data_IF_182424554095
#
_entry.id   IF_182424554095
#
_cell.length_a   1.000
_cell.length_b   1.000
_cell.length_c   1.000
_cell.angle_alpha   90.00
_cell.angle_beta   90.00
_cell.angle_gamma   90.00
#
_symmetry.space_group_name_H-M   'P 1'
#
loop_
_entity.id
_entity.type
_entity.pdbx_description
1 polymer ?
#
# COMPACT_ATOMS: atom_id res chain seq x y z
N UNK A 1 -14.24 40.19 11.24
CA UNK A 1 -12.88 40.15 10.10
C UNK A 1 -12.33 38.98 9.71
N UNK A 2 -12.17 39.39 7.99
CA UNK A 2 -12.08 38.29 6.87
C UNK A 2 -10.25 37.77 7.33
N UNK A 3 -10.31 36.66 7.91
CA UNK A 3 -9.04 35.89 7.86
C UNK A 3 -8.27 35.77 6.36
N UNK A 4 -7.27 36.07 6.39
CA UNK A 4 -6.68 35.94 4.86
C UNK A 4 -6.65 34.40 4.76
N UNK A 5 -6.69 33.97 3.51
CA UNK A 5 -6.21 32.58 3.27
C UNK A 5 -4.46 32.29 3.14
N UNK A 6 -5.12 30.76 3.28
CA UNK A 6 -3.52 30.54 3.15
C UNK A 6 -2.80 30.39 2.10
N UNK A 7 -1.78 30.96 1.83
CA UNK A 7 -0.94 31.98 0.47
C UNK A 7 -0.19 30.55 -0.31
N UNK A 8 -0.78 29.46 -1.18
CA UNK A 8 0.25 28.87 -1.64
C UNK A 8 0.91 29.19 -2.69
N UNK A 9 0.75 30.48 -3.07
CA UNK A 9 1.35 30.98 -4.44
C UNK A 9 2.82 30.94 -4.30
N UNK A 10 3.31 31.20 -5.32
CA UNK A 10 4.90 31.87 -5.13
C UNK A 10 5.19 32.75 -4.31
N UNK A 11 6.75 33.30 -4.04
CA UNK A 11 7.00 34.41 -3.17
C UNK A 11 8.13 34.99 -4.18
N UNK A 12 7.90 36.24 -4.29
CA UNK A 12 8.64 37.16 -4.98
C UNK A 12 10.34 36.68 -4.26
N UNK A 13 10.79 35.84 -2.87
CA UNK A 13 12.30 35.93 -2.26
C UNK A 13 12.35 34.83 -3.29
N UNK A 14 13.98 34.97 -4.15
CA UNK A 14 14.53 34.15 -4.43
C UNK A 14 15.09 33.30 -3.88
N UNK A 15 15.12 32.07 -3.84
CA UNK A 15 16.08 31.21 -3.09
C UNK A 15 17.28 31.31 -2.68
N UNK A 16 18.26 31.28 -1.37
CA UNK A 16 19.70 32.29 -1.20
C UNK A 16 20.75 30.74 -2.19
N UNK A 17 21.22 31.55 -2.62
CA UNK A 17 22.53 30.90 -4.03
C UNK A 17 23.36 29.71 -3.12
N UNK A 18 24.15 29.42 -3.44
CA UNK A 18 25.13 28.09 -2.94
C UNK A 18 26.08 28.78 -2.30
N UNK A 19 27.23 28.57 -1.35
CA UNK A 19 28.07 29.19 -0.82
C UNK A 19 28.78 29.30 -1.74
N UNK A 20 29.34 30.76 -2.04
CA UNK A 20 31.20 30.94 -2.65
C UNK A 20 32.33 30.30 -2.66
N UNK A 21 32.21 30.15 -0.73
CA UNK A 21 33.38 29.91 -0.19
C UNK A 21 32.93 28.44 0.69
N UNK A 22 34.20 27.63 1.14
CA UNK A 22 33.91 26.20 1.87
C UNK A 22 33.36 26.09 2.80
N UNK A 23 32.57 25.63 3.26
CA UNK A 23 32.04 25.53 4.71
C UNK A 23 32.76 25.22 5.27
N UNK A 24 32.69 25.30 6.97
CA UNK A 24 33.55 24.90 7.87
C UNK A 24 33.12 23.70 8.43
N UNK A 25 33.67 22.97 8.29
CA UNK A 25 34.61 21.90 8.82
C UNK A 25 33.59 21.17 10.33
N UNK A 26 33.73 22.33 11.36
CA UNK A 26 32.69 22.41 12.58
C UNK A 26 31.42 22.60 12.65
N UNK A 27 30.45 21.19 12.53
CA UNK A 27 28.94 21.74 12.34
C UNK A 27 28.23 22.84 13.53
N UNK A 28 29.32 23.35 14.26
CA UNK A 28 28.90 24.27 15.38
C UNK A 28 29.10 25.47 14.82
N UNK A 29 30.08 25.84 13.53
CA UNK A 29 30.14 27.21 13.14
C UNK A 29 29.18 27.08 12.26
N UNK A 30 28.64 28.63 11.59
CA UNK A 30 27.44 29.10 11.19
C UNK A 30 28.61 30.21 10.11
N UNK A 31 28.76 29.58 8.94
CA UNK A 31 29.10 30.94 8.05
C UNK A 31 27.78 31.75 7.17
N UNK A 32 28.12 32.95 7.50
CA UNK A 32 27.37 34.64 7.38
C UNK A 32 27.95 35.10 6.14
N UNK A 33 27.06 36.20 5.91
CA UNK A 33 27.69 36.59 4.65
C UNK A 33 26.41 38.02 5.11
N UNK A 34 26.80 39.62 4.81
CA UNK A 34 25.22 40.49 4.93
C UNK A 34 26.08 41.78 4.63
N UNK A 35 25.33 42.81 4.21
CA UNK A 35 25.92 43.87 4.53
C UNK A 35 26.29 44.81 5.25
N UNK A 36 25.87 44.45 6.30
CA UNK A 36 26.23 45.15 7.94
C UNK A 36 25.88 44.40 9.45
N UNK A 37 27.00 44.28 9.95
CA UNK A 37 26.92 43.50 11.46
C UNK A 37 27.49 44.75 12.08
N UNK A 38 26.29 44.60 13.50
CA UNK A 38 26.71 45.61 14.48
C UNK A 38 26.49 44.75 15.93
N UNK A 39 27.58 45.03 16.56
CA UNK A 39 27.76 43.98 17.79
C UNK A 39 26.93 45.57 19.14
N UNK A 40 26.11 45.34 19.84
CA UNK A 40 25.64 46.13 21.00
C UNK A 40 26.27 44.81 21.89
N UNK A 41 27.75 45.99 22.84
CA UNK A 41 28.11 45.29 24.09
C UNK A 41 27.83 45.40 25.15
N UNK A 42 26.45 45.97 25.43
CA UNK A 42 26.03 46.50 26.48
C UNK A 42 24.55 44.92 26.69
N UNK A 43 23.80 45.34 25.80
CA UNK A 43 23.29 44.66 24.94
C UNK A 43 23.35 43.02 25.73
N UNK A 44 24.41 42.93 24.68
CA UNK A 44 25.01 42.05 24.06
C UNK A 44 24.25 41.27 23.36
N UNK A 45 24.12 41.99 22.07
CA UNK A 45 22.94 41.74 20.85
C UNK A 45 24.27 41.61 19.60
N UNK A 46 23.70 40.59 18.87
CA UNK A 46 24.57 41.42 17.48
C UNK A 46 23.30 40.83 16.80
N UNK A 47 23.30 42.37 15.93
CA UNK A 47 22.32 42.29 14.29
C UNK A 47 23.30 42.11 13.10
N UNK A 48 22.50 41.26 12.33
CA UNK A 48 23.21 41.12 11.10
C UNK A 48 22.00 41.80 10.22
N UNK A 49 21.90 42.61 9.10
CA UNK A 49 20.64 43.08 8.22
C UNK A 49 21.37 43.67 7.04
N UNK A 50 20.49 43.54 5.81
CA UNK A 50 20.82 43.91 4.49
C UNK A 50 21.54 42.49 3.63
N UNK A 51 20.59 41.73 3.03
CA UNK A 51 20.72 40.53 2.64
C UNK A 51 21.85 39.62 3.37
N UNK A 52 20.86 39.29 4.53
CA UNK A 52 21.62 37.89 5.23
C UNK A 52 21.95 36.85 5.03
N UNK A 53 22.81 36.34 4.63
CA UNK A 53 22.93 34.84 3.83
C UNK A 53 23.79 33.93 5.11
N UNK A 54 22.81 32.64 5.49
CA UNK A 54 23.60 31.91 6.58
C UNK A 54 23.89 30.34 5.74
N UNK A 55 24.60 29.77 6.09
CA UNK A 55 25.07 28.67 5.97
C UNK A 55 25.23 27.45 6.73
N UNK A 56 24.57 26.44 6.90
CA UNK A 56 25.04 25.37 8.11
C UNK A 56 24.80 23.92 7.22
N UNK A 57 25.39 22.83 7.57
CA UNK A 57 25.09 21.88 7.20
C UNK A 57 24.25 21.40 6.11
N UNK A 58 25.02 22.00 5.15
CA UNK A 58 24.18 21.80 3.65
C UNK A 58 23.13 22.83 3.44
N UNK A 59 22.41 23.35 4.81
CA UNK A 59 21.35 24.28 4.31
C UNK A 59 21.27 25.66 4.12
N UNK A 60 20.62 26.57 3.50
CA UNK A 60 20.69 27.70 2.87
C UNK A 60 20.02 28.58 3.39
N UNK A 61 20.21 29.42 4.04
CA UNK A 61 19.20 30.43 4.85
C UNK A 61 19.45 32.01 4.22
N UNK A 62 18.07 32.73 3.57
CA UNK A 62 18.13 34.04 3.57
C UNK A 62 17.22 35.00 4.28
N UNK A 63 17.36 36.41 4.39
CA UNK A 63 16.78 36.98 5.35
C UNK A 63 17.08 38.32 5.38
N UNK A 64 16.21 39.43 5.26
CA UNK A 64 16.72 41.02 5.31
C UNK A 64 17.66 41.30 6.95
N UNK A 65 17.08 40.68 7.89
CA UNK A 65 17.90 41.04 9.45
C UNK A 65 17.44 39.45 10.13
N UNK A 66 18.85 39.32 10.31
CA UNK A 66 18.68 38.70 11.72
C UNK A 66 19.29 39.23 13.07
N UNK A 67 18.80 39.13 14.38
CA UNK A 67 19.00 39.56 15.71
C UNK A 67 19.81 38.47 16.43
N UNK A 68 20.40 37.89 16.94
CA UNK A 68 20.88 37.50 18.21
C UNK A 68 21.03 38.31 19.46
N UNK A 69 20.27 37.52 20.76
CA UNK A 69 20.78 38.20 21.98
C UNK A 69 21.20 36.78 22.45
N UNK A 70 22.53 37.08 22.79
CA UNK A 70 23.34 36.37 23.47
C UNK A 70 23.32 36.17 25.03
N UNK A 71 22.31 36.87 25.62
CA UNK A 71 22.19 36.70 27.56
C UNK A 71 20.93 35.37 27.11
N UNK A 72 19.88 35.86 26.46
CA UNK A 72 18.64 35.32 26.15
C UNK A 72 18.99 33.83 25.73
N UNK A 73 19.89 33.80 24.47
CA UNK A 73 19.95 32.98 23.37
C UNK A 73 18.98 32.91 22.49
N UNK A 74 18.38 34.05 22.07
CA UNK A 74 17.21 33.71 21.61
C UNK A 74 17.63 34.65 19.96
N UNK A 75 17.62 33.97 18.91
CA UNK A 75 17.49 34.22 17.76
C UNK A 75 16.13 34.79 16.96
N UNK A 76 16.52 35.44 16.48
CA UNK A 76 15.34 36.47 15.37
C UNK A 76 15.52 36.36 14.36
N UNK A 77 15.11 36.07 12.88
CA UNK A 77 15.45 37.04 11.54
C UNK A 77 13.85 37.30 11.60
N UNK A 78 13.71 38.03 10.93
CA UNK A 78 12.93 38.83 10.12
C UNK A 78 12.86 39.24 8.29
N UNK A 79 11.80 39.24 7.95
CA UNK A 79 11.65 39.84 6.14
C UNK A 79 12.60 38.80 5.42
N UNK A 80 11.78 38.80 4.28
CA UNK A 80 12.11 38.05 3.03
C UNK A 80 12.78 36.42 3.25
N UNK A 81 12.34 35.67 4.52
CA UNK A 81 13.44 34.60 4.58
C UNK A 81 12.77 33.67 3.77
N UNK A 82 13.91 32.76 3.43
CA UNK A 82 13.76 31.66 2.54
C UNK A 82 14.72 30.98 2.89
N UNK A 83 14.91 29.72 2.80
CA UNK A 83 15.24 28.51 3.69
C UNK A 83 15.19 27.14 2.37
N UNK A 84 16.51 27.23 2.28
CA UNK A 84 16.81 25.55 1.48
C UNK A 84 17.54 24.87 1.65
N UNK A 85 16.95 23.31 1.51
CA UNK A 85 17.61 21.94 2.47
C UNK A 85 18.35 21.41 1.12
N UNK A 86 19.48 20.74 1.70
CA UNK A 86 20.56 19.86 0.62
C UNK A 86 19.34 18.97 -0.41
N UNK A 87 18.28 19.36 -0.07
CA UNK A 87 17.12 18.47 -1.17
C UNK A 87 16.74 19.15 -1.81
N UNK A 88 16.57 20.68 -1.96
CA UNK A 88 16.14 21.29 -2.97
C UNK A 88 14.68 22.08 -2.45
N UNK A 89 14.32 21.39 -1.10
CA UNK A 89 12.81 22.06 -0.85
C UNK A 89 12.82 23.27 -0.13
N UNK A 90 12.43 24.35 -0.36
CA UNK A 90 12.13 25.61 0.16
C UNK A 90 11.30 26.22 0.83
N UNK A 91 11.84 26.81 1.95
CA UNK A 91 10.53 26.94 3.23
C UNK A 91 10.75 28.71 3.27
N UNK A 92 10.02 29.27 3.43
CA UNK A 92 9.33 30.43 3.12
C UNK A 92 8.56 31.31 4.64
N UNK A 93 8.74 32.13 5.11
CA UNK A 93 8.39 32.80 5.72
C UNK A 93 8.84 34.65 6.03
N UNK A 94 7.86 35.17 7.24
CA UNK A 94 8.18 36.47 7.40
C UNK A 94 9.08 36.74 8.73
N UNK A 95 8.83 36.02 9.32
CA UNK A 95 9.27 36.05 10.63
C UNK A 95 9.86 34.76 11.62
N UNK A 96 11.11 34.60 11.74
CA UNK A 96 11.41 33.06 12.05
C UNK A 96 12.47 33.35 13.81
N UNK A 97 11.56 33.68 14.79
CA UNK A 97 12.11 33.27 16.76
C UNK A 97 12.69 31.77 16.97
N UNK A 98 14.22 31.53 17.12
CA UNK A 98 14.49 30.01 17.66
C UNK A 98 15.19 30.73 18.94
N UNK A 99 15.32 29.34 19.77
CA UNK A 99 15.75 30.01 20.64
C UNK A 99 16.86 29.17 20.60
N UNK A 100 18.58 28.86 22.16
CA UNK A 100 19.72 29.02 22.03
C UNK A 100 19.89 27.21 21.12
N UNK A 101 19.10 26.52 21.28
CA UNK A 101 19.47 25.06 20.96
C UNK A 101 19.31 25.53 19.16
N UNK A 102 18.46 26.67 18.92
CA UNK A 102 18.33 26.08 17.21
C UNK A 102 17.26 25.14 16.92
N UNK A 103 16.62 24.45 17.71
CA UNK A 103 15.92 23.90 17.58
C UNK A 103 14.95 23.96 17.66
N UNK A 104 14.50 24.78 18.62
CA UNK A 104 12.47 25.01 18.97
C UNK A 104 12.55 26.23 18.62
N UNK A 105 11.34 27.04 18.21
CA UNK A 105 11.00 27.97 17.46
C UNK A 105 9.66 28.28 16.78
N UNK A 106 9.32 29.32 16.23
CA UNK A 106 8.05 29.91 15.57
C UNK A 106 8.42 30.70 14.21
N UNK A 107 7.48 29.95 13.43
CA UNK A 107 7.34 30.51 11.92
C UNK A 107 6.42 31.24 11.72
N UNK A 108 5.98 32.52 11.56
CA UNK A 108 4.76 33.28 10.60
C UNK A 108 5.06 33.67 9.12
N UNK A 109 3.71 33.01 8.95
CA UNK A 109 3.06 32.77 7.46
C UNK A 109 4.43 32.25 6.27
N UNK A 110 4.21 30.61 7.03
CA UNK A 110 4.99 29.87 6.26
C UNK A 110 4.40 29.34 4.86
N UNK A 111 5.48 29.05 3.76
CA UNK A 111 5.50 28.34 2.76
C UNK A 111 6.37 27.34 2.69
N UNK A 112 5.78 26.17 2.49
CA UNK A 112 7.14 25.19 1.79
C UNK A 112 6.54 24.33 0.55
N UNK A 113 7.63 24.86 -0.35
CA UNK A 113 7.92 24.50 -1.95
C UNK A 113 8.80 23.09 -1.94
N UNK A 114 8.21 21.63 -2.35
CA UNK A 114 9.02 20.50 -2.45
C UNK A 114 9.51 20.55 -3.71
N UNK A 115 10.53 19.94 -3.83
CA UNK A 115 11.60 19.40 -5.13
C UNK A 115 10.71 18.92 -6.00
N UNK A 116 10.16 17.66 -5.07
CA UNK A 116 9.21 16.84 -6.25
C UNK A 116 8.17 17.01 -6.27
N UNK A 117 7.89 18.51 -6.17
CA UNK A 117 6.10 18.79 -5.99
C UNK A 117 5.34 19.24 -4.79
N UNK A 118 4.62 19.98 -4.95
CA UNK A 118 3.69 20.60 -4.17
C UNK A 118 3.96 21.12 -2.64
N UNK A 119 2.73 22.01 -2.61
CA UNK A 119 3.30 23.15 -1.45
C UNK A 119 2.49 22.92 -0.26
N UNK A 120 2.89 23.88 0.78
CA UNK A 120 2.57 23.21 2.36
C UNK A 120 2.48 24.94 2.67
N UNK A 121 1.61 25.13 2.88
CA UNK A 121 1.06 26.88 3.84
C UNK A 121 0.42 27.00 5.05
N UNK A 122 1.13 27.76 5.93
CA UNK A 122 0.56 27.97 7.45
C UNK A 122 0.92 28.91 7.71
N UNK A 123 -0.36 29.46 8.41
CA UNK A 123 0.21 30.78 9.14
C UNK A 123 0.84 30.90 10.28
N UNK A 124 1.16 30.00 11.13
CA UNK A 124 1.74 29.65 11.95
C UNK A 124 2.15 28.04 11.99
N UNK A 125 3.57 28.00 12.53
CA UNK A 125 4.27 26.71 12.82
C UNK A 125 4.97 26.89 14.09
N UNK A 126 4.95 26.26 14.93
CA UNK A 126 5.73 26.24 16.28
C UNK A 126 6.55 24.58 16.48
N UNK A 127 7.78 24.57 16.69
CA UNK A 127 8.20 23.76 17.06
C UNK A 127 8.75 23.86 18.69
N UNK A 128 8.30 22.66 19.16
CA UNK A 128 8.23 22.81 21.00
C UNK A 128 9.33 21.57 21.64
N UNK A 129 9.73 21.61 22.84
CA UNK A 129 10.41 20.64 23.39
C UNK A 129 10.13 19.23 22.92
N UNK A 130 11.22 18.29 22.87
CA UNK A 130 10.70 17.26 21.85
C UNK A 130 10.25 17.07 20.87
N UNK A 131 10.53 17.82 20.24
CA UNK A 131 10.18 18.36 18.88
C UNK A 131 9.18 17.99 18.30
N UNK A 132 7.77 17.97 18.82
CA UNK A 132 6.71 18.37 19.01
C UNK A 132 6.26 19.42 17.44
N UNK A 133 5.76 19.34 16.23
CA UNK A 133 5.77 20.41 15.87
C UNK A 133 4.11 20.34 15.39
N UNK A 134 3.92 21.70 15.57
CA UNK A 134 2.69 22.12 14.99
C UNK A 134 2.02 22.90 14.33
N UNK A 135 1.37 22.97 13.34
CA UNK A 135 1.20 23.94 12.65
C UNK A 135 -0.45 24.23 12.44
N UNK A 136 -0.74 25.77 12.58
CA UNK A 136 -2.08 26.37 12.53
C UNK A 136 -2.43 26.97 11.70
N UNK A 137 -4.02 26.71 11.65
CA UNK A 137 -4.15 27.08 9.90
C UNK A 137 -3.35 26.68 8.44
N UNK A 138 -2.77 25.40 8.66
CA UNK A 138 -2.48 24.39 7.31
C UNK A 138 -3.18 24.43 6.14
N UNK A 139 -2.75 24.73 4.89
CA UNK A 139 -3.37 23.75 3.58
C UNK A 139 -2.09 23.22 2.72
N UNK A 140 -3.02 22.11 2.27
CA UNK A 140 -1.54 21.32 1.40
C UNK A 140 -2.43 20.86 0.07
N UNK A 141 -1.32 20.60 -1.34
CA UNK A 141 -1.70 20.89 -2.26
C UNK A 141 -0.24 20.15 -3.22
N UNK A 142 -0.50 18.93 -3.82
CA UNK A 142 0.43 18.50 -4.81
C UNK A 142 0.10 19.47 -6.30
N UNK A 143 -1.24 19.79 -6.38
CA UNK A 143 -1.44 20.20 -7.87
C UNK A 143 -0.63 21.94 -7.85
N UNK A 144 -0.27 22.11 -9.30
CA UNK A 144 -0.33 23.31 -9.79
C UNK A 144 -0.78 24.62 -8.94
N UNK A 145 -0.72 25.74 -9.03
CA UNK A 145 -1.11 27.13 -8.02
C UNK A 145 -0.86 28.19 -9.33
N UNK A 146 -0.15 27.94 -10.32
CA UNK A 146 -0.22 28.83 -11.47
C UNK A 146 -0.44 27.86 -12.91
N UNK A 147 -0.22 28.74 -13.56
CA UNK A 147 -1.16 28.16 -14.92
C UNK A 147 0.09 28.44 -16.37
N UNK A 148 -0.15 28.19 -17.39
CA UNK A 148 0.68 28.13 -18.36
C UNK A 148 1.00 29.70 -19.25
N UNK A 149 0.44 30.53 -17.97
CA UNK A 149 1.13 32.11 -18.55
C UNK A 149 1.42 32.56 -17.08
N UNK A 150 1.87 31.50 -15.93
CA UNK A 150 2.55 31.85 -14.78
C UNK A 150 1.75 32.92 -13.82
N UNK A 151 0.42 32.89 -13.77
CA UNK A 151 -1.05 33.39 -13.38
C UNK A 151 -1.18 32.44 -12.45
N UNK A 152 -1.72 33.35 -10.62
CA UNK A 152 -1.90 32.23 -10.08
C UNK A 152 -3.11 31.61 -10.46
N UNK A 153 -3.69 30.49 -9.67
CA UNK A 153 -4.57 29.37 -10.18
C UNK A 153 -4.86 28.09 -8.64
N UNK A 154 -6.41 28.60 -9.04
CA UNK A 154 -6.75 27.85 -7.46
C UNK A 154 -6.74 26.04 -7.86
N UNK A 155 -5.80 25.33 -7.15
CA UNK A 155 -5.40 24.24 -7.43
C UNK A 155 -6.72 22.80 -7.77
N UNK A 156 -6.68 22.23 -8.58
CA UNK A 156 -8.05 21.04 -8.58
C UNK A 156 -8.46 20.73 -7.64
N UNK A 157 -7.40 20.35 -6.29
CA UNK A 157 -7.70 20.30 -5.37
C UNK A 157 -6.97 20.03 -3.75
N UNK A 158 -7.27 20.71 -2.77
CA UNK A 158 -6.79 20.87 -1.13
C UNK A 158 -7.06 20.24 -0.24
N UNK A 159 -6.30 20.19 0.86
CA UNK A 159 -6.57 19.74 1.66
C UNK A 159 -6.12 21.09 3.18
N UNK A 160 -6.80 21.79 3.65
CA UNK A 160 -7.05 22.74 4.66
C UNK A 160 -7.01 22.10 6.32
N UNK A 161 -6.50 22.53 6.89
CA UNK A 161 -6.56 22.02 8.50
C UNK A 161 -6.37 23.47 9.52
N UNK A 162 -7.49 22.89 10.32
CA UNK A 162 -7.81 24.06 11.36
C UNK A 162 -6.17 23.81 12.65
N UNK A 163 -5.59 22.76 12.61
CA UNK A 163 -4.29 22.61 12.94
C UNK A 163 -3.90 21.12 12.41
N UNK A 164 -2.49 20.94 12.67
CA UNK A 164 -1.97 19.88 12.21
C UNK A 164 -0.96 19.81 13.37
N UNK A 165 -0.59 18.57 13.70
CA UNK A 165 0.09 18.09 14.96
C UNK A 165 1.44 17.15 14.81
N UNK A 166 2.62 17.08 14.41
CA UNK A 166 2.79 16.14 14.45
C UNK A 166 4.21 15.88 15.75
N UNK A 167 3.70 14.41 15.87
CA UNK A 167 4.37 14.30 17.47
C UNK A 167 5.42 12.87 17.15
N UNK A 168 6.48 13.26 16.84
CA UNK A 168 7.74 12.23 17.21
C UNK A 168 7.43 10.99 17.83
N UNK A 169 7.22 11.42 19.24
CA UNK A 169 7.06 9.79 20.41
C UNK A 169 6.17 8.77 20.11
N UNK A 170 4.81 9.09 18.54
CA UNK A 170 4.01 8.58 18.30
C UNK A 170 4.24 8.47 16.84
N UNK A 171 4.99 9.37 16.15
CA UNK A 171 5.44 8.98 14.77
C UNK A 171 4.39 9.27 13.87
N UNK A 172 3.33 10.36 14.31
CA UNK A 172 2.02 10.58 13.95
C UNK A 172 1.72 11.76 13.30
N UNK A 173 0.99 12.45 12.36
CA UNK A 173 0.36 13.34 11.87
C UNK A 173 -0.92 13.15 12.46
N UNK A 174 -1.40 13.92 13.00
CA UNK A 174 -2.76 14.56 13.49
C UNK A 174 -3.08 15.64 13.07
N UNK A 175 -4.73 15.09 12.09
CA UNK A 175 -5.56 16.63 11.89
C UNK A 175 -6.71 17.17 12.66
N UNK A 176 -7.18 18.58 12.68
CA UNK A 176 -7.84 18.93 13.50
C UNK A 176 -9.01 19.87 12.58
N UNK A 177 -10.44 19.80 12.11
CA UNK A 177 -11.00 20.49 11.55
C UNK A 177 -10.46 20.65 10.22
N UNK A 178 -10.22 19.09 9.52
CA UNK A 178 -9.75 19.33 8.77
C UNK A 178 -11.06 19.30 7.03
N UNK A 179 -10.55 20.38 6.23
CA UNK A 179 -11.34 20.51 5.06
C UNK A 179 -10.83 19.62 3.56
N UNK A 180 -11.38 18.84 2.66
CA UNK A 180 -10.99 18.86 1.89
C UNK A 180 -11.43 19.84 0.44
N UNK A 181 -11.40 20.96 -0.13
CA UNK A 181 -12.09 21.65 -1.27
C UNK A 181 -10.87 21.19 -2.63
N UNK A 182 -12.39 20.85 -3.47
CA UNK A 182 -11.93 20.61 -4.44
C UNK A 182 -12.65 21.77 -5.74
N UNK A 183 -11.72 22.11 -6.53
CA UNK A 183 -11.73 22.80 -7.81
C UNK A 183 -12.05 24.62 -7.85
N UNK A 184 -12.15 24.84 -5.95
CA UNK A 184 -12.69 25.49 -5.66
C UNK A 184 -14.42 25.72 -4.84
N UNK A 185 -14.87 25.32 -5.51
CA UNK A 185 -16.34 24.60 -5.53
C UNK A 185 -16.93 24.51 -4.32
N UNK A 186 -16.46 23.35 -4.23
CA UNK A 186 -16.82 22.42 -2.86
C UNK A 186 -15.69 22.62 -1.78
N UNK A 187 -16.13 22.42 -0.84
CA UNK A 187 -15.57 22.06 0.77
C UNK A 187 -16.15 21.62 1.68
N UNK A 188 -15.57 20.24 1.44
CA UNK A 188 -16.09 19.14 2.23
C UNK A 188 -15.73 19.22 4.01
N UNK A 189 -16.20 18.92 5.23
CA UNK A 189 -15.40 18.71 6.73
C UNK A 189 -14.91 17.21 6.26
N UNK A 190 -13.91 16.61 6.59
CA UNK A 190 -12.91 15.62 6.81
C UNK A 190 -13.26 15.49 8.38
N UNK A 191 -13.76 13.99 8.68
CA UNK A 191 -13.84 13.46 10.13
C UNK A 191 -11.92 13.83 10.51
N UNK A 192 -11.67 14.10 12.30
CA UNK A 192 -10.45 13.84 12.79
C UNK A 192 -10.12 12.52 12.12
N UNK A 193 -8.58 12.97 11.75
CA UNK A 193 -7.73 11.53 11.29
C UNK A 193 -6.32 12.06 11.45
N UNK A 194 -5.83 10.69 11.80
CA UNK A 194 -4.04 10.90 11.38
C UNK A 194 -3.78 9.83 11.16
N UNK A 195 -2.54 9.46 10.31
CA UNK A 195 -1.53 8.89 9.42
C UNK A 195 -0.24 8.93 10.36
N UNK A 196 0.50 7.65 10.27
CA UNK A 196 1.69 6.88 10.81
C UNK A 196 2.89 7.92 9.65
N UNK A 197 3.69 8.22 10.29
CA UNK A 197 4.94 8.71 9.53
C UNK A 197 6.16 7.87 9.88
N UNK A 198 6.74 7.35 9.01
CA UNK A 198 7.85 6.02 9.09
C UNK A 198 7.29 4.46 8.54
N UNK A 199 7.83 3.60 8.89
CA UNK A 199 8.03 2.32 8.19
C UNK A 199 7.46 1.45 8.81
N UNK A 200 6.46 1.30 10.08
CA UNK A 200 5.88 1.23 10.85
C UNK A 200 4.45 1.02 10.53
N UNK A 201 3.49 -0.08 10.41
CA UNK A 201 2.28 -0.84 10.08
C UNK A 201 1.30 0.14 11.35
N UNK A 202 0.86 1.11 11.47
CA UNK A 202 0.32 1.93 12.23
C UNK A 202 -1.77 1.68 12.34
N UNK A 203 -2.54 1.48 13.52
CA UNK A 203 -3.74 1.06 13.37
C UNK A 203 -4.76 2.49 12.62
N UNK A 204 -5.58 2.15 12.04
CA UNK A 204 -6.44 3.45 11.56
C UNK A 204 -7.66 3.36 11.07
N UNK A 205 -7.82 4.62 10.37
CA UNK A 205 -9.01 4.40 9.02
C UNK A 205 -8.20 4.75 7.56
N UNK A 206 -8.24 3.63 6.60
CA UNK A 206 -7.42 4.04 5.33
C UNK A 206 -8.81 5.01 4.84
N UNK A 207 -8.29 5.58 3.26
CA UNK A 207 -8.71 6.24 2.41
C UNK A 207 -10.31 5.67 2.36
N UNK A 208 -11.19 6.04 2.13
CA UNK A 208 -12.40 5.56 1.73
C UNK A 208 -12.96 5.53 0.17
N UNK A 209 -13.45 4.16 0.20
CA UNK A 209 -13.73 3.47 -1.52
C UNK A 209 -15.02 4.08 -1.78
N UNK A 210 -14.97 4.80 -2.90
CA UNK A 210 -16.55 5.06 -3.17
C UNK A 210 -16.51 4.62 -4.84
N UNK A 211 -17.83 3.61 -5.00
CA UNK A 211 -18.13 3.08 -6.23
C UNK A 211 -19.61 3.48 -6.69
N UNK A 212 -19.46 3.34 -8.07
CA UNK A 212 -21.30 3.53 -8.22
C UNK A 212 -20.85 1.83 -9.76
N UNK A 213 -22.24 1.54 -9.72
CA UNK A 213 -22.79 0.58 -10.76
C UNK A 213 -24.11 0.42 -10.89
N UNK A 214 -24.32 0.06 -11.76
CA UNK A 214 -25.89 0.12 -12.19
C UNK A 214 -27.23 -0.79 -11.17
N UNK A 215 -26.29 -1.73 -10.59
CA UNK A 215 -26.92 -2.54 -9.67
C UNK A 215 -27.19 -2.69 -8.18
N UNK A 216 -26.24 -2.10 -8.14
CA UNK A 216 -26.26 -1.73 -6.37
C UNK A 216 -25.70 0.06 -5.95
N UNK A 217 -25.99 0.59 -7.16
CA UNK A 217 -25.96 1.84 -7.08
C UNK A 217 -24.70 2.28 -6.26
N UNK A 218 -25.25 3.34 -5.72
CA UNK A 218 -23.43 4.01 -5.38
C UNK A 218 -22.97 3.64 -3.78
N UNK A 219 -22.38 3.07 -3.44
CA UNK A 219 -21.09 2.05 -2.92
C UNK A 219 -20.33 3.41 -2.12
N UNK A 220 -20.44 3.21 -1.08
CA UNK A 220 -19.16 3.82 0.35
C UNK A 220 -18.93 2.33 0.82
N UNK A 221 -17.55 2.20 0.74
CA UNK A 221 -16.49 1.66 1.99
C UNK A 221 -15.72 2.21 3.16
N UNK A 222 -15.45 1.93 4.07
CA UNK A 222 -14.74 2.92 4.78
C UNK A 222 -13.83 1.34 5.38
N UNK A 223 -12.93 1.42 4.96
CA UNK A 223 -11.48 0.11 5.32
C UNK A 223 -10.73 0.82 6.96
N UNK A 224 -11.10 -0.12 8.00
CA UNK A 224 -10.34 0.23 8.80
C UNK A 224 -8.98 -1.19 9.21
N UNK A 225 -8.16 -0.65 9.55
CA UNK A 225 -6.95 -1.42 9.41
C UNK A 225 -6.64 -1.43 10.78
N UNK A 226 -6.30 -2.57 11.83
CA UNK A 226 -5.66 -3.00 12.64
C UNK A 226 -4.33 -3.50 12.34
N UNK A 227 -3.28 -2.65 13.34
CA UNK A 227 -1.90 -3.65 13.27
C UNK A 227 -1.73 -4.36 14.69
N UNK A 228 -1.84 -5.79 14.11
CA UNK A 228 -1.95 -6.62 15.04
C UNK A 228 -0.81 -6.91 15.72
N UNK A 229 0.22 -7.35 14.89
CA UNK A 229 1.56 -7.02 14.99
C UNK A 229 2.83 -7.41 14.35
N UNK A 230 3.97 -7.20 13.93
CA UNK A 230 4.84 -6.84 12.40
C UNK A 230 4.62 -7.34 11.60
N UNK A 231 4.31 -8.93 11.55
CA UNK A 231 3.74 -9.90 10.82
C UNK A 231 2.55 -10.14 10.58
N UNK A 232 1.61 -9.70 11.09
CA UNK A 232 -0.28 -9.74 10.94
C UNK A 232 -0.84 -8.72 11.19
N UNK A 233 -2.02 -8.67 10.39
CA UNK A 233 -2.84 -7.51 10.41
C UNK A 233 -4.04 -8.16 10.18
N UNK A 234 -5.11 -7.03 10.64
CA UNK A 234 -6.50 -7.32 10.08
C UNK A 234 -7.55 -6.12 9.55
N UNK A 235 -8.04 -6.06 8.15
CA UNK A 235 -8.52 -5.30 7.70
C UNK A 235 -10.32 -5.39 8.08
N UNK A 236 -11.04 -4.26 8.50
CA UNK A 236 -12.45 -4.69 8.66
C UNK A 236 -12.73 -3.61 7.56
N UNK A 237 -13.91 -3.90 6.37
CA UNK A 237 -14.79 -2.60 5.90
C UNK A 237 -15.60 -3.05 5.55
N UNK A 238 -16.58 -2.23 6.69
CA UNK A 238 -18.27 -2.40 5.82
C UNK A 238 -18.41 -1.31 4.63
N UNK A 239 -19.14 -1.75 3.73
CA UNK A 239 -19.58 -1.71 2.27
C UNK A 239 -20.66 -1.24 2.45
N UNK A 240 -21.39 0.19 2.34
CA UNK A 240 -22.85 0.59 2.42
C UNK A 240 -23.22 0.58 1.08
N UNK A 241 -23.93 0.21 0.56
CA UNK A 241 -25.04 0.26 -0.85
C UNK A 241 -25.96 1.25 -1.03
N UNK A 242 -26.28 1.53 -1.85
CA UNK A 242 -27.66 2.22 -2.25
C UNK A 242 -28.89 1.71 -2.78
N UNK A 243 -28.62 0.72 -3.64
CA UNK A 243 -29.22 -0.81 -4.32
C UNK A 243 -29.27 -1.97 -3.39
N UNK A 244 -27.75 -2.16 -2.49
CA UNK A 244 -28.41 -3.54 -1.65
C UNK A 244 -28.19 -3.23 -0.32
N UNK A 245 -27.98 -4.44 0.53
CA UNK A 245 -27.97 -4.23 1.70
C UNK A 245 -26.51 -4.20 2.16
N UNK A 246 -25.57 -3.60 3.14
CA UNK A 246 -24.99 -3.40 4.01
C UNK A 246 -24.12 -5.13 3.87
N UNK A 247 -23.19 -4.43 3.81
CA UNK A 247 -21.87 -5.87 3.72
C UNK A 247 -20.65 -5.49 4.38
N UNK A 248 -20.04 -6.19 5.25
CA UNK A 248 -18.77 -6.29 6.24
C UNK A 248 -17.86 -7.30 5.19
N UNK A 249 -16.74 -6.89 4.78
CA UNK A 249 -15.32 -7.24 4.39
C UNK A 249 -14.54 -7.25 5.33
N UNK A 250 -13.51 -8.80 5.88
CA UNK A 250 -13.07 -8.52 6.66
C UNK A 250 -11.56 -9.33 5.55
N UNK A 251 -10.58 -9.07 5.72
CA UNK A 251 -9.34 -9.74 5.47
C UNK A 251 -8.43 -9.60 6.49
N UNK A 252 -7.70 -10.60 6.57
CA UNK A 252 -6.44 -10.98 7.78
C UNK A 252 -5.39 -11.47 7.32
N UNK A 253 -4.27 -11.00 7.25
CA UNK A 253 -3.01 -11.34 6.45
C UNK A 253 -2.21 -11.88 7.56
N UNK A 254 -1.02 -12.46 7.53
CA UNK A 254 -0.06 -13.11 8.34
C UNK A 254 1.26 -13.86 8.04
N UNK A 255 2.24 -13.30 7.68
CA UNK A 255 3.59 -14.05 7.43
C UNK A 255 4.03 -14.73 9.05
N UNK A 256 4.39 -16.11 8.29
CA UNK A 256 4.83 -16.56 9.24
C UNK A 256 6.14 -17.05 8.94
N UNK A 257 7.38 -17.56 9.91
CA UNK A 257 8.43 -17.48 9.59
C UNK A 257 9.27 -18.33 8.27
N UNK A 258 7.79 -19.57 7.90
CA UNK A 258 7.89 -20.89 6.65
C UNK A 258 7.23 -20.83 5.93
N UNK A 259 6.27 -19.15 5.91
CA UNK A 259 5.12 -19.23 4.91
C UNK A 259 4.35 -18.18 5.04
N UNK A 260 3.26 -17.93 4.12
CA UNK A 260 2.33 -16.75 4.80
C UNK A 260 1.00 -16.99 3.93
N UNK A 261 0.02 -16.51 4.37
CA UNK A 261 -1.26 -16.60 4.24
C UNK A 261 -2.51 -15.53 4.02
N UNK A 262 -3.34 -15.16 3.77
CA UNK A 262 -4.81 -14.19 3.98
C UNK A 262 -5.81 -15.09 3.27
N UNK A 263 -6.74 -14.40 4.14
CA UNK A 263 -8.13 -14.54 4.64
C UNK A 263 -8.75 -13.53 4.14
N UNK A 264 -9.61 -13.25 3.41
CA UNK A 264 -10.78 -12.75 2.55
C UNK A 264 -12.16 -12.88 3.62
N UNK A 265 -12.83 -12.28 4.20
CA UNK A 265 -14.26 -12.91 4.58
C UNK A 265 -15.44 -12.51 4.38
N UNK A 266 -16.49 -12.25 3.34
CA UNK A 266 -17.39 -10.91 3.13
C UNK A 266 -18.53 -11.62 3.92
N UNK A 267 -19.67 -10.90 4.53
CA UNK A 267 -20.45 -11.42 5.21
C UNK A 267 -21.78 -10.37 5.66
N UNK A 268 -23.42 -10.51 4.88
CA UNK A 268 -24.57 -9.80 4.73
C UNK A 268 -25.50 -10.44 5.29
N UNK A 269 -26.79 -10.02 5.86
CA UNK A 269 -28.14 -10.56 6.21
C UNK A 269 -28.78 -10.33 4.91
N UNK A 270 -29.30 -11.02 4.14
CA UNK A 270 -29.78 -10.50 2.65
C UNK A 270 -31.02 -11.39 2.34
N UNK A 271 -31.69 -11.53 1.31
CA UNK A 271 -32.97 -11.99 0.72
C UNK A 271 -31.75 -12.65 -0.67
N UNK A 272 -32.35 -13.90 -1.21
CA UNK A 272 -31.70 -14.23 -2.54
C UNK A 272 -32.61 -13.70 -3.37
N UNK A 273 -32.27 -12.73 -3.88
CA UNK A 273 -32.74 -12.32 -5.20
C UNK A 273 -31.69 -12.34 -6.20
N UNK A 274 -32.28 -12.80 -7.14
CA UNK A 274 -32.04 -12.95 -8.84
C UNK A 274 -32.02 -11.75 -9.32
N UNK A 275 -32.41 -10.62 -9.36
CA UNK A 275 -33.11 -9.61 -10.07
C UNK A 275 -32.62 -9.39 -11.36
N UNK A 276 -31.51 -10.10 -12.01
CA UNK A 276 -30.87 -10.64 -13.10
C UNK A 276 -31.57 -11.22 -13.95
N UNK A 277 -32.38 -12.11 -13.65
CA UNK A 277 -33.06 -13.59 -13.90
C UNK A 277 -34.36 -13.58 -14.75
N UNK A 278 -35.15 -12.58 -13.42
CA UNK A 278 -36.93 -12.58 -13.96
C UNK A 278 -37.68 -11.87 -13.19
N UNK A 279 -38.08 -11.00 -14.48
CA UNK A 279 -39.32 -10.11 -13.35
C UNK A 279 -40.55 -10.90 -13.10
N UNK A 280 -40.46 -11.90 -13.24
CA UNK A 280 -41.58 -12.82 -13.34
C UNK A 280 -41.81 -13.57 -11.88
N UNK A 281 -42.78 -13.07 -11.24
CA UNK A 281 -42.90 -14.08 -10.13
C UNK A 281 -42.13 -13.98 -8.56
N UNK A 282 -42.75 -13.26 -7.71
CA UNK A 282 -43.25 -13.07 -6.12
C UNK A 282 -42.70 -14.19 -5.23
N UNK A 283 -41.34 -14.78 -5.67
CA UNK A 283 -40.63 -15.57 -4.91
C UNK A 283 -40.29 -15.05 -3.32
N UNK A 284 -41.04 -14.41 -2.64
CA UNK A 284 -40.31 -13.75 -1.37
C UNK A 284 -38.97 -14.50 -0.70
N UNK A 285 -37.91 -15.01 -1.06
CA UNK A 285 -36.99 -15.70 -0.15
C UNK A 285 -36.94 -15.27 0.98
N UNK A 286 -36.98 -15.42 1.95
CA UNK A 286 -36.42 -15.14 3.94
C UNK A 286 -35.15 -14.97 3.54
N UNK A 287 -34.91 -13.49 4.33
CA UNK A 287 -33.25 -12.79 4.83
C UNK A 287 -32.74 -14.09 5.63
N UNK A 288 -31.74 -14.21 4.53
CA UNK A 288 -30.65 -14.82 5.16
C UNK A 288 -29.00 -14.30 5.48
N UNK A 289 -28.25 -15.22 5.75
CA UNK A 289 -26.82 -15.70 6.14
C UNK A 289 -26.37 -15.29 4.88
N UNK A 290 -25.69 -14.46 4.31
CA UNK A 290 -24.74 -14.75 3.01
C UNK A 290 -23.58 -14.10 2.84
N UNK A 291 -22.79 -14.79 2.57
CA UNK A 291 -21.40 -14.45 2.33
C UNK A 291 -20.17 -15.48 1.53
N UNK A 292 -18.76 -15.24 1.62
CA UNK A 292 -17.77 -15.83 0.74
C UNK A 292 -16.57 -15.57 1.97
N UNK A 293 -16.13 -16.79 1.26
CA UNK A 293 -14.49 -16.85 2.01
C UNK A 293 -13.71 -17.10 0.65
N UNK A 294 -12.58 -16.60 0.48
CA UNK A 294 -11.61 -16.78 -0.22
C UNK A 294 -10.09 -16.57 0.87
N UNK A 295 -9.71 -17.81 0.74
CA UNK A 295 -8.65 -18.16 1.58
C UNK A 295 -6.83 -18.80 0.76
N UNK A 296 -5.85 -18.03 0.36
CA UNK A 296 -4.75 -18.30 -0.13
C UNK A 296 -3.67 -18.32 0.71
N UNK A 297 -2.81 -19.38 0.92
CA UNK A 297 -1.90 -19.46 1.34
C UNK A 297 -0.69 -20.47 1.12
N UNK A 298 0.60 -20.59 1.32
CA UNK A 298 1.86 -21.23 0.83
C UNK A 298 2.60 -21.60 2.73
N UNK A 299 3.10 -22.18 2.76
CA UNK A 299 3.86 -22.80 3.56
C UNK A 299 5.23 -24.21 3.64
N UNK A 300 6.09 -23.58 3.96
CA UNK A 300 7.46 -24.18 3.40
C UNK A 300 8.28 -25.26 4.69
N UNK A 301 7.65 -25.84 4.78
CA UNK A 301 7.73 -27.14 5.94
C UNK A 301 9.74 -27.39 5.98
N UNK A 302 10.33 -27.51 4.96
CA UNK A 302 11.93 -27.50 4.51
C UNK A 302 12.40 -27.50 3.37
N UNK A 303 13.54 -27.45 2.77
CA UNK A 303 14.00 -26.97 1.73
C UNK A 303 13.40 -27.60 0.46
N UNK A 304 13.04 -28.82 0.62
CA UNK A 304 12.13 -29.28 -0.26
C UNK A 304 10.96 -29.88 0.33
N UNK A 305 10.06 -30.14 1.00
CA UNK A 305 8.44 -30.10 1.65
C UNK A 305 7.79 -28.45 1.73
N UNK A 306 6.86 -28.92 0.58
CA UNK A 306 5.61 -27.38 0.52
C UNK A 306 4.37 -27.85 1.09
N UNK A 307 3.77 -27.13 1.72
CA UNK A 307 1.91 -27.23 1.31
C UNK A 307 1.08 -25.96 0.63
N UNK A 308 0.63 -25.68 -0.53
CA UNK A 308 0.21 -24.59 -1.06
C UNK A 308 -1.49 -24.83 -1.03
N UNK A 309 -2.19 -23.49 -0.70
CA UNK A 309 -3.94 -24.09 -0.67
C UNK A 309 -4.16 -22.65 -1.57
N UNK A 310 -5.64 -22.47 -1.98
CA UNK A 310 -6.31 -21.88 -2.68
C UNK A 310 -7.91 -22.05 -2.29
N UNK A 311 -8.68 -21.85 -1.31
CA UNK A 311 -9.82 -21.59 -0.78
C UNK A 311 -11.08 -20.98 -1.37
N UNK A 312 -11.91 -20.74 -2.07
CA UNK A 312 -12.87 -20.13 -2.64
C UNK A 312 -14.05 -20.42 -2.44
N UNK A 313 -14.96 -20.60 -1.42
CA UNK A 313 -16.37 -20.90 -1.06
C UNK A 313 -17.61 -19.60 -0.80
N UNK A 314 -18.95 -19.89 -1.70
CA UNK A 314 -19.47 -18.81 -1.87
C UNK A 314 -20.72 -19.52 -0.95
N UNK A 315 -22.21 -18.92 -0.13
CA UNK A 315 -22.66 -19.12 0.75
C UNK A 315 -23.98 -19.69 -0.25
N UNK A 316 -23.54 -18.94 -1.52
CA UNK A 316 -25.10 -19.34 -2.81
C UNK A 316 -24.31 -19.03 -3.66
N UNK A 317 -24.83 -19.15 -4.99
CA UNK A 317 -24.52 -19.07 -6.36
C UNK A 317 -24.93 -17.78 -7.11
N UNK A 318 -25.22 -16.54 -6.34
CA UNK A 318 -25.25 -15.01 -7.15
C UNK A 318 -25.03 -14.40 -5.99
N UNK A 319 -24.42 -14.54 -4.98
CA UNK A 319 -23.44 -13.83 -4.03
C UNK A 319 -22.49 -12.66 -4.42
N UNK A 320 -21.84 -13.41 -5.56
CA UNK A 320 -20.66 -13.16 -6.05
C UNK A 320 -20.63 -11.61 -6.90
N UNK A 321 -21.66 -11.90 -7.45
CA UNK A 321 -21.83 -11.15 -8.97
C UNK A 321 -22.88 -10.13 -8.35
N UNK A 322 -23.68 -10.40 -7.21
CA UNK A 322 -24.74 -9.37 -7.00
C UNK A 322 -24.23 -8.36 -6.03
N UNK A 323 -22.91 -8.88 -5.41
CA UNK A 323 -22.18 -7.85 -4.99
C UNK A 323 -21.08 -7.71 -5.72
N UNK A 324 -21.19 -7.50 -6.80
CA UNK A 324 -19.62 -7.52 -7.64
C UNK A 324 -18.21 -7.95 -6.98
N UNK A 325 -18.06 -8.60 -6.58
CA UNK A 325 -17.23 -9.40 -5.82
C UNK A 325 -16.41 -9.93 -6.89
N UNK A 326 -16.65 -10.96 -7.81
CA UNK A 326 -15.90 -11.78 -8.77
C UNK A 326 -17.25 -11.89 -9.79
N UNK A 327 -16.85 -12.15 -10.69
CA UNK A 327 -17.46 -12.68 -12.08
C UNK A 327 -17.51 -14.14 -12.58
N UNK A 328 -16.36 -15.00 -11.76
CA UNK A 328 -16.03 -16.10 -11.69
C UNK A 328 -17.47 -17.09 -11.87
N UNK A 329 -17.55 -18.11 -12.65
CA UNK A 329 -18.92 -18.38 -13.10
C UNK A 329 -18.95 -20.13 -12.03
N UNK A 330 -17.41 -20.49 -11.72
CA UNK A 330 -17.15 -21.42 -10.95
C UNK A 330 -15.74 -21.25 -9.89
N UNK A 331 -15.79 -21.59 -8.83
CA UNK A 331 -14.93 -21.45 -7.14
C UNK A 331 -14.31 -22.69 -7.79
N UNK A 332 -12.73 -22.79 -8.12
CA UNK A 332 -11.84 -24.05 -7.69
C UNK A 332 -10.97 -23.60 -6.41
N UNK A 333 -10.98 -24.95 -5.78
CA UNK A 333 -10.63 -25.00 -4.41
C UNK A 333 -9.23 -25.80 -4.60
N UNK A 334 -8.46 -25.57 -4.33
CA UNK A 334 -7.48 -26.27 -4.35
C UNK A 334 -6.06 -26.57 -3.16
N UNK A 335 -6.23 -28.22 -2.85
CA UNK A 335 -4.86 -28.06 -1.60
C UNK A 335 -3.78 -29.05 -2.19
N UNK A 336 -2.27 -28.86 -2.07
CA UNK A 336 -1.19 -29.39 -2.10
C UNK A 336 -0.31 -29.45 -1.44
N UNK A 337 0.12 -30.33 -1.52
CA UNK A 337 1.39 -30.84 -0.71
C UNK A 337 2.31 -31.31 -1.61
N UNK A 338 3.53 -30.97 -1.70
CA UNK A 338 4.31 -31.53 -2.51
C UNK A 338 5.92 -31.33 -2.10
N UNK A 339 6.38 -32.43 -2.51
CA UNK A 339 8.07 -32.80 -2.10
C UNK A 339 8.42 -32.30 -3.60
N UNK A 340 9.68 -31.47 -3.57
CA UNK A 340 10.63 -31.13 -4.48
C UNK A 340 12.20 -31.43 -4.18
N UNK A 341 12.54 -32.09 -4.95
CA UNK A 341 14.39 -32.56 -4.80
C UNK A 341 14.85 -32.98 -6.15
N UNK A 342 16.35 -32.95 -6.09
CA UNK A 342 17.19 -32.95 -6.98
C UNK A 342 16.54 -33.38 -8.33
N UNK A 343 16.59 -34.92 -7.82
CA UNK A 343 16.28 -36.01 -8.85
C UNK A 343 14.71 -36.61 -8.14
N UNK A 344 13.81 -36.31 -7.61
CA UNK A 344 12.12 -36.55 -7.19
C UNK A 344 11.53 -35.30 -7.66
N UNK A 345 10.26 -35.38 -7.33
CA UNK A 345 9.17 -34.77 -7.62
C UNK A 345 7.72 -35.83 -6.92
N UNK A 346 7.72 -35.46 -5.53
CA UNK A 346 6.29 -35.92 -5.16
C UNK A 346 5.02 -35.03 -5.09
N UNK A 347 3.69 -35.06 -5.29
CA UNK A 347 2.75 -34.38 -4.91
C UNK A 347 1.57 -34.75 -4.79
N UNK A 348 0.69 -34.74 -3.63
CA UNK A 348 -0.62 -35.04 -3.61
C UNK A 348 -1.61 -33.27 -3.69
N UNK A 349 -2.60 -33.69 -4.52
CA UNK A 349 -3.07 -32.58 -4.98
C UNK A 349 -4.83 -32.85 -4.51
N UNK A 350 -5.67 -32.02 -4.16
CA UNK A 350 -6.71 -32.24 -3.75
C UNK A 350 -7.34 -31.04 -4.63
N UNK A 351 -8.98 -31.46 -5.20
CA UNK A 351 -9.65 -30.25 -6.32
C UNK A 351 -10.61 -30.45 -6.03
N UNK A 352 -11.53 -29.35 -5.20
CA UNK A 352 -13.09 -29.02 -5.29
C UNK A 352 -13.61 -27.73 -5.86
N UNK A 353 -14.52 -28.46 -6.72
CA UNK A 353 -15.32 -26.82 -7.45
C UNK A 353 -16.46 -26.81 -7.36
N UNK A 354 -16.86 -25.67 -6.79
CA UNK A 354 -18.34 -25.14 -6.45
C UNK A 354 -18.71 -24.30 -7.92
N UNK A 355 -19.93 -24.48 -8.55
CA UNK A 355 -20.76 -23.84 -9.70
C UNK A 355 -21.37 -22.98 -9.30
N UNK A 356 -20.98 -21.21 -9.35
CA UNK A 356 -22.10 -20.35 -9.12
C UNK A 356 -23.13 -20.36 -10.12
N UNK A 357 -23.61 -21.17 -11.04
CA UNK A 357 -24.21 -21.10 -12.69
C UNK A 357 -25.37 -21.88 -11.70
N UNK A 358 -27.02 -21.24 -11.84
CA UNK A 358 -28.13 -21.69 -11.24
C UNK A 358 -28.48 -22.68 -11.62
N UNK A 359 -28.35 -22.74 -13.08
CA UNK A 359 -28.63 -23.85 -13.90
C UNK A 359 -27.63 -25.35 -13.98
N UNK A 360 -26.97 -25.74 -13.31
CA UNK A 360 -26.21 -26.13 -13.16
C UNK A 360 -26.46 -27.02 -11.81
N UNK A 361 -26.30 -28.45 -11.95
CA UNK A 361 -25.88 -29.88 -11.15
C UNK A 361 -24.87 -29.52 -10.45
N UNK A 362 -24.84 -28.88 -8.82
CA UNK A 362 -23.40 -29.09 -8.08
C UNK A 362 -22.97 -30.68 -8.03
N UNK A 363 -23.58 -31.85 -8.10
CA UNK A 363 -23.41 -33.01 -7.82
C UNK A 363 -22.65 -33.19 -8.90
N UNK A 364 -22.72 -32.81 -10.66
CA UNK A 364 -22.00 -32.94 -11.56
C UNK A 364 -20.87 -32.30 -11.88
N UNK A 365 -20.41 -31.71 -10.74
CA UNK A 365 -19.02 -30.88 -10.83
C UNK A 365 -18.05 -32.06 -10.28
N UNK A 366 -16.65 -32.07 -10.83
CA UNK A 366 -16.09 -33.11 -10.34
C UNK A 366 -14.79 -32.78 -8.84
N UNK A 367 -15.15 -33.50 -8.05
CA UNK A 367 -13.98 -33.35 -6.85
C UNK A 367 -12.92 -34.62 -7.29
N UNK A 368 -11.60 -33.60 -7.11
CA UNK A 368 -10.22 -34.70 -7.58
C UNK A 368 -9.86 -34.61 -6.53
N UNK A 369 -9.97 -36.04 -5.16
CA UNK A 369 -8.95 -36.29 -4.61
C UNK A 369 -8.85 -37.77 -4.49
N UNK A 370 -7.81 -38.39 -4.26
CA UNK A 370 -6.45 -37.85 -4.37
C UNK A 370 -5.92 -37.68 -5.91
N UNK A 371 -5.72 -36.53 -6.28
CA UNK A 371 -4.35 -36.66 -7.37
C UNK A 371 -3.33 -36.80 -7.17
N UNK A 372 -2.30 -37.92 -7.44
CA UNK A 372 -1.02 -37.94 -6.70
C UNK A 372 -0.36 -37.92 -8.02
N UNK A 373 1.09 -37.21 -7.98
CA UNK A 373 1.95 -37.42 -9.29
C UNK A 373 3.71 -37.61 -8.43
N UNK A 374 3.90 -38.83 -9.08
CA UNK A 374 5.39 -38.94 -8.40
C UNK A 374 6.49 -39.33 -9.65
N UNK A 375 7.09 -38.52 -9.71
CA UNK A 375 8.49 -38.56 -11.06
C UNK A 375 10.03 -38.53 -10.42
N UNK A 376 10.73 -40.19 -10.90
CA UNK A 376 12.13 -39.87 -10.41
C UNK A 376 13.00 -40.13 -12.04
N UNK A 377 14.10 -39.54 -11.64
CA UNK A 377 15.16 -39.67 -12.22
C UNK A 377 16.19 -40.48 -11.57
N UNK A 378 16.90 -41.13 -12.37
CA UNK A 378 18.29 -41.99 -12.28
C UNK A 378 18.83 -42.72 -13.15
N UNK A 379 19.67 -43.32 -12.68
CA UNK A 379 20.68 -43.90 -14.00
C UNK A 379 21.97 -43.29 -14.43
N UNK A 380 21.70 -41.96 -14.37
CA UNK A 380 22.48 -41.01 -14.64
C UNK A 380 24.18 -41.49 -15.03
N UNK A 381 24.52 -42.27 -14.14
CA UNK A 381 25.94 -42.56 -13.40
C UNK A 381 25.80 -44.49 -13.59
N UNK A 382 24.87 -44.97 -14.38
CA UNK A 382 24.74 -46.13 -14.94
C UNK A 382 25.32 -46.92 -16.20
N UNK A 383 25.12 -45.42 -17.16
CA UNK A 383 25.61 -45.39 -18.64
C UNK A 383 25.91 -43.94 -19.07
N UNK A 384 26.95 -43.46 -19.69
CA UNK A 384 27.68 -42.13 -19.43
C UNK A 384 26.40 -41.83 -20.58
N UNK A 385 25.78 -40.39 -20.36
CA UNK A 385 24.43 -40.06 -21.36
C UNK A 385 23.37 -40.35 -21.07
N UNK A 386 23.37 -41.58 -20.43
CA UNK A 386 21.98 -42.33 -20.13
C UNK A 386 21.22 -41.76 -18.91
N UNK A 387 20.12 -41.36 -19.36
CA UNK A 387 19.02 -41.52 -18.43
C UNK A 387 17.74 -41.91 -17.74
N UNK A 388 16.90 -42.29 -16.78
CA UNK A 388 16.19 -42.72 -16.73
C UNK A 388 14.88 -41.88 -16.12
N UNK A 389 14.16 -41.81 -16.75
CA UNK A 389 12.95 -41.32 -15.87
C UNK A 389 11.51 -42.06 -15.78
N UNK A 390 11.35 -42.72 -14.30
CA UNK A 390 9.71 -42.91 -13.98
C UNK A 390 9.22 -42.41 -13.52
N UNK A 391 7.33 -42.09 -14.31
CA UNK A 391 6.74 -41.59 -13.64
C UNK A 391 5.31 -42.66 -13.35
N UNK A 392 4.79 -41.90 -12.58
CA UNK A 392 3.62 -42.74 -11.87
C UNK A 392 2.27 -41.64 -11.61
N UNK A 393 1.12 -41.67 -11.54
CA UNK A 393 0.03 -40.64 -11.70
C UNK A 393 -1.16 -41.21 -10.90
N UNK A 394 -1.94 -41.24 -9.98
CA UNK A 394 -3.27 -41.69 -9.95
C UNK A 394 -3.87 -40.02 -9.86
N UNK A 395 -5.10 -40.70 -10.05
CA UNK A 395 -6.10 -39.55 -10.02
C UNK A 395 -7.54 -40.15 -9.76
N UNK A 396 -8.18 -39.94 -8.51
CA UNK A 396 -9.68 -40.10 -8.41
C UNK A 396 -10.67 -38.78 -8.64
N UNK A 397 -11.39 -38.80 -9.33
CA UNK A 397 -12.38 -38.25 -9.66
C UNK A 397 -13.51 -38.46 -8.92
N UNK A 398 -14.50 -38.66 -8.35
CA UNK A 398 -15.75 -38.22 -7.34
C UNK A 398 -16.63 -37.30 -8.00
N UNK A 399 -18.23 -37.92 -8.02
CA UNK A 399 -18.98 -36.55 -8.18
C UNK A 399 -20.66 -37.06 -7.13
N UNK A 400 -20.93 -36.10 -6.92
CA UNK A 400 -22.23 -36.40 -6.35
C UNK A 400 -23.20 -36.88 -6.92
N UNK A 401 -23.26 -36.61 -7.99
CA UNK A 401 -24.68 -37.27 -8.73
C UNK A 401 -23.51 -37.32 -10.25
N UNK A 402 -23.66 -38.70 -11.23
CA UNK A 402 -23.12 -38.74 -12.64
C UNK A 402 -21.84 -39.87 -11.94
N UNK A 403 -20.96 -39.82 -12.99
CA UNK A 403 -19.84 -40.97 -12.75
C UNK A 403 -18.61 -41.14 -11.94
N UNK A 404 -17.84 -42.04 -11.27
CA UNK A 404 -17.10 -41.78 -10.86
C UNK A 404 -16.21 -42.33 -11.61
N UNK A 405 -14.42 -42.16 -12.02
CA UNK A 405 -13.37 -42.27 -13.10
C UNK A 405 -12.09 -42.08 -11.93
N UNK A 406 -11.66 -43.68 -11.53
CA UNK A 406 -10.28 -43.56 -11.59
C UNK A 406 -9.38 -43.85 -12.42
N UNK A 407 -7.86 -43.37 -12.08
CA UNK A 407 -6.77 -43.64 -13.29
C UNK A 407 -5.71 -43.95 -12.28
N UNK A 408 -5.28 -44.79 -13.19
CA UNK A 408 -3.46 -44.70 -12.68
C UNK A 408 -2.71 -45.45 -13.63
N UNK A 409 -1.62 -44.90 -14.03
CA UNK A 409 -0.66 -44.96 -14.90
C UNK A 409 0.44 -45.17 -14.65
N UNK A 410 1.44 -45.67 -14.74
CA UNK A 410 3.11 -45.88 -14.78
C UNK A 410 3.76 -45.80 -16.22
N UNK A 411 4.86 -44.56 -16.17
CA UNK A 411 5.87 -44.78 -17.60
C UNK A 411 7.07 -44.90 -17.05
N UNK A 412 8.17 -45.19 -17.67
CA UNK A 412 9.37 -45.62 -17.76
C UNK A 412 9.64 -44.52 -18.99
N UNK A 413 11.28 -44.11 -18.97
CA UNK A 413 11.63 -43.08 -20.07
C UNK A 413 13.01 -43.04 -19.96
N UNK A 414 13.53 -43.60 -20.77
CA UNK A 414 14.98 -43.45 -21.04
C UNK A 414 15.20 -43.10 -22.78
N UNK A 415 16.38 -41.89 -22.08
CA UNK A 415 16.92 -40.82 -23.33
C UNK A 415 18.33 -41.32 -23.04
N UNK A 416 19.39 -41.44 -24.54
CA UNK A 416 20.76 -41.27 -24.28
C UNK A 416 21.08 -40.69 -25.29
N UNK A 417 21.57 -39.76 -24.59
CA UNK A 417 22.17 -38.62 -25.17
C UNK A 417 24.13 -38.90 -25.54
N UNK A 418 24.50 -38.64 -27.18
CA UNK A 418 25.63 -38.60 -27.38
C UNK A 418 26.03 -37.98 -28.75
N UNK A 419 27.31 -37.69 -28.44
CA UNK A 419 27.90 -36.40 -29.41
C UNK A 419 29.12 -37.73 -30.43
N UNK A 420 28.71 -37.38 -31.61
CA UNK A 420 29.44 -38.02 -32.38
C UNK A 420 30.56 -36.97 -32.37
N UNK A 421 31.58 -37.96 -33.21
CA UNK A 421 32.91 -37.07 -33.29
C UNK A 421 32.93 -35.95 -34.71
N UNK A 422 31.71 -35.55 -35.78
CA UNK A 422 31.50 -34.58 -36.24
C UNK A 422 30.78 -33.45 -35.57
N UNK A 423 30.26 -33.80 -34.31
CA UNK A 423 30.01 -32.61 -33.31
C UNK A 423 27.99 -32.81 -33.28
N UNK A 424 27.73 -33.85 -34.10
CA UNK A 424 26.32 -33.89 -33.88
C UNK A 424 25.89 -34.56 -32.80
N UNK A 425 24.60 -33.97 -31.77
CA UNK A 425 24.08 -34.52 -30.78
C UNK A 425 22.96 -35.73 -31.47
N UNK A 426 23.07 -36.43 -30.97
CA UNK A 426 22.35 -37.60 -31.38
C UNK A 426 21.29 -38.14 -29.56
N UNK A 427 19.85 -37.96 -30.16
CA UNK A 427 19.35 -38.50 -28.52
C UNK A 427 18.46 -39.97 -28.92
N UNK A 428 18.64 -40.57 -28.57
CA UNK A 428 17.82 -42.17 -28.53
C UNK A 428 16.88 -42.17 -27.25
N UNK A 429 15.65 -42.23 -27.73
CA UNK A 429 14.11 -42.20 -26.62
C UNK A 429 13.74 -43.49 -26.59
N UNK A 430 13.74 -44.13 -25.41
CA UNK A 430 12.72 -45.69 -25.45
C UNK A 430 11.63 -44.91 -24.35
N UNK A 431 10.33 -45.12 -24.38
CA UNK A 431 9.36 -45.09 -23.47
C UNK A 431 8.42 -46.48 -23.81
N UNK A 432 7.82 -46.46 -22.21
CA UNK A 432 6.83 -47.62 -21.90
C UNK A 432 5.69 -46.71 -20.96
N UNK A 433 4.62 -47.79 -21.52
CA UNK A 433 3.49 -46.71 -20.28
C UNK A 433 2.44 -47.86 -20.36
N UNK A 434 1.67 -47.70 -18.55
CA UNK A 434 1.03 -48.55 -18.82
C UNK A 434 -0.44 -47.86 -18.06
N UNK A 435 -1.34 -47.78 -18.63
CA UNK A 435 -2.57 -47.21 -17.90
C UNK A 435 -3.62 -48.32 -17.18
N UNK A 436 -4.56 -47.75 -16.28
CA UNK A 436 -5.51 -48.72 -15.69
C UNK A 436 -6.35 -47.41 -15.28
N UNK A 437 -7.90 -48.05 -15.60
CA UNK A 437 -9.57 -47.17 -15.71
C UNK A 437 -10.08 -48.12 -15.03
N UNK A 438 -11.09 -47.29 -13.55
CA UNK A 438 -11.92 -47.94 -13.04
C UNK A 438 -13.06 -47.03 -13.38
N UNK A 439 -14.32 -47.27 -13.76
CA UNK A 439 -15.30 -46.09 -13.69
C UNK A 439 -16.64 -46.56 -13.50
N UNK A 440 -17.02 -45.99 -12.62
CA UNK A 440 -18.73 -46.54 -11.88
C UNK A 440 -19.76 -45.64 -11.91
#
# INVERSE_FOLDING_TARGET
MAHGAQDLQDRAVEPPPPSETPLPDDPNQIQFSADLAEYDSNGDVVTVSGDVRLFREGNRLRADKVVWNRKSGQVVANGNIAVTNPEGDTAYGDSIELTDSLKDGVIQNMLVVLEQGGRIAAERGTREEGGVIRVDRAAYTPCAVVDSGNCPKEPSWKITAVRVVYDPAKQRIRYTGARVSLFGIASLPLPVFSHSVGDGNASGLLAPELRYDAVNGFEVALPYYFSLAPNRDLTLTPRLFTGALPLVQAQYRHLLDKGAFSVTGYGTYSRRSDDFTSPAAGISTENAFRGYIDAVGRYQFDENWSTSGSVRLASDRTFLRRYDISSDDRLRNNLRVERIDRDSYFAINGWFVQTLRPTENQGLQAVALPEIDYRLRFGQDLIPGGRFELQANSLAIGRGAGQDTQRAFASLRYDLRKLTSWGQEVTLTGYARGDVYNTQ
#
